data_IF_801988381500
#
_entry.id   IF_801988381500
#
_cell.length_a   1.000
_cell.length_b   1.000
_cell.length_c   1.000
_cell.angle_alpha   90.00
_cell.angle_beta   90.00
_cell.angle_gamma   90.00
#
_symmetry.space_group_name_H-M   'P 1'
#
loop_
_entity.id
_entity.type
_entity.pdbx_description
1 polymer ?
#
# COMPACT_ATOMS: atom_id res chain seq x y z
N UNK A 1 18.69 15.29 -2.27
CA UNK A 1 19.59 13.48 -2.51
C UNK A 1 18.19 12.72 -1.65
N UNK A 2 17.37 12.79 -0.89
CA UNK A 2 16.52 12.07 -0.57
C UNK A 2 15.30 11.59 -1.92
N UNK A 3 15.05 12.04 -2.42
CA UNK A 3 14.27 11.92 -3.85
C UNK A 3 14.51 10.89 -4.59
N UNK A 4 15.86 10.84 -5.37
CA UNK A 4 16.75 9.77 -6.00
C UNK A 4 16.76 8.52 -4.76
N UNK A 5 16.72 8.57 -3.93
CA UNK A 5 17.00 6.87 -2.73
C UNK A 5 15.38 6.55 -3.05
N UNK A 6 14.34 7.37 -2.85
CA UNK A 6 12.90 6.80 -3.24
C UNK A 6 12.71 6.12 -4.46
N UNK A 7 13.00 7.20 -5.55
CA UNK A 7 12.94 6.52 -6.71
C UNK A 7 13.52 5.52 -7.03
N UNK A 8 14.69 5.32 -6.58
CA UNK A 8 15.39 3.67 -7.09
C UNK A 8 14.70 2.70 -6.22
N UNK A 9 14.15 3.17 -4.93
CA UNK A 9 12.94 2.28 -4.22
C UNK A 9 11.90 1.44 -5.08
N UNK A 10 11.18 2.60 -5.59
CA UNK A 10 10.37 2.44 -6.14
C UNK A 10 10.42 1.90 -7.42
N UNK A 11 11.47 2.16 -8.21
CA UNK A 11 11.95 1.36 -9.29
C UNK A 11 12.54 -0.46 -9.00
N UNK A 12 12.76 -0.68 -7.68
CA UNK A 12 13.18 -1.97 -7.66
C UNK A 12 11.75 -2.26 -6.89
N UNK A 13 11.03 -2.10 -6.44
CA UNK A 13 9.84 -2.51 -5.60
C UNK A 13 8.86 -2.77 -7.41
N UNK A 14 9.28 -1.80 -8.56
CA UNK A 14 8.38 -1.94 -9.89
C UNK A 14 8.65 -3.11 -10.22
N UNK A 15 9.55 -3.37 -10.56
CA UNK A 15 10.52 -4.41 -11.61
C UNK A 15 9.74 -5.74 -11.07
N UNK A 16 9.73 -5.79 -9.51
CA UNK A 16 9.06 -7.12 -8.74
C UNK A 16 7.88 -7.23 -8.31
N UNK A 17 6.98 -6.34 -8.63
CA UNK A 17 6.04 -6.00 -8.20
C UNK A 17 5.02 -6.86 -8.52
N UNK A 18 4.79 -7.44 -9.77
CA UNK A 18 3.85 -7.98 -10.37
C UNK A 18 4.23 -9.64 -9.83
N UNK A 19 5.68 -9.82 -9.98
CA UNK A 19 6.32 -11.78 -8.74
C UNK A 19 5.19 -11.05 -7.74
N UNK A 20 5.27 -10.01 -7.02
CA UNK A 20 4.98 -9.79 -5.54
C UNK A 20 3.53 -10.33 -5.65
N UNK A 21 2.67 -9.39 -6.43
CA UNK A 21 1.03 -9.40 -6.75
C UNK A 21 0.75 -11.04 -6.50
N UNK A 22 1.65 -11.39 -7.58
CA UNK A 22 1.41 -13.26 -8.08
C UNK A 22 1.13 -13.75 -6.98
N UNK A 23 2.19 -13.59 -6.07
CA UNK A 23 2.86 -14.11 -4.61
C UNK A 23 1.78 -13.99 -3.88
N UNK A 24 1.26 -12.69 -3.02
CA UNK A 24 0.00 -12.44 -2.15
C UNK A 24 -0.61 -12.91 -2.42
N UNK A 25 -1.31 -12.64 -3.95
CA UNK A 25 -2.42 -13.60 -4.33
C UNK A 25 -3.05 -15.05 -4.39
N UNK A 26 -1.76 -15.62 -4.81
CA UNK A 26 -1.93 -17.25 -5.47
C UNK A 26 -2.59 -17.96 -4.84
N UNK A 27 -3.08 -17.74 -3.30
CA UNK A 27 -3.83 -18.24 -2.77
C UNK A 27 -5.52 -17.98 -2.63
N UNK A 28 -5.73 -17.36 -3.33
CA UNK A 28 -7.22 -16.92 -3.88
C UNK A 28 -7.51 -17.44 -5.32
N UNK A 29 -8.90 -17.90 -5.42
CA UNK A 29 -9.12 -18.31 -6.60
C UNK A 29 -9.22 -17.88 -7.49
N UNK A 30 -9.80 -17.62 -8.77
CA UNK A 30 -10.09 -16.58 -9.59
C UNK A 30 -11.16 -15.89 -9.17
N UNK A 31 -12.11 -16.50 -8.67
CA UNK A 31 -13.53 -16.22 -8.68
C UNK A 31 -12.74 -15.07 -7.38
N UNK A 32 -12.43 -15.23 -6.18
CA UNK A 32 -12.17 -14.27 -5.35
C UNK A 32 -11.42 -13.02 -5.66
N UNK A 33 -10.48 -13.59 -6.80
CA UNK A 33 -9.41 -12.83 -7.08
C UNK A 33 -10.50 -11.67 -8.16
N UNK A 34 -11.70 -11.89 -8.66
CA UNK A 34 -12.35 -10.95 -9.27
C UNK A 34 -13.61 -9.84 -8.39
N UNK A 35 -13.72 -11.04 -7.55
CA UNK A 35 -14.62 -9.83 -6.52
C UNK A 35 -13.55 -8.90 -5.88
N UNK A 36 -12.64 -9.18 -5.13
CA UNK A 36 -11.41 -8.84 -5.16
C UNK A 36 -11.31 -7.09 -6.37
N UNK A 37 -10.84 -7.38 -7.46
CA UNK A 37 -10.40 -6.52 -8.33
C UNK A 37 -12.00 -5.40 -8.60
N UNK A 38 -13.15 -6.12 -8.47
CA UNK A 38 -14.51 -5.13 -8.81
C UNK A 38 -14.54 -4.63 -7.37
N UNK A 39 -14.61 -5.19 -6.22
CA UNK A 39 -14.24 -4.07 -5.32
C UNK A 39 -13.38 -3.39 -5.22
N UNK A 40 -11.96 -3.52 -5.33
CA UNK A 40 -11.17 -2.18 -5.49
C UNK A 40 -11.57 -1.47 -6.52
N UNK A 41 -11.84 -1.80 -7.72
CA UNK A 41 -12.23 -1.07 -8.70
C UNK A 41 -13.25 0.10 -8.55
N UNK A 42 -14.52 -0.05 -7.71
CA UNK A 42 -15.68 0.28 -7.19
C UNK A 42 -14.94 1.94 -6.20
N UNK A 43 -16.24 2.55 -6.46
CA UNK A 43 -16.28 4.20 -5.86
C UNK A 43 -15.77 3.90 -4.44
N UNK A 44 -16.62 2.67 -4.16
CA UNK A 44 -16.34 2.44 -2.57
C UNK A 44 -15.40 2.01 -2.44
N UNK A 45 -14.53 1.11 -3.13
CA UNK A 45 -13.43 0.36 -2.66
C UNK A 45 -12.31 1.54 -2.86
N UNK A 46 -12.43 2.46 -3.71
CA UNK A 46 -11.54 3.72 -4.09
C UNK A 46 -11.68 4.57 -2.77
N UNK A 47 -13.03 4.98 -2.31
CA UNK A 47 -13.30 5.51 -0.99
C UNK A 47 -12.82 4.79 0.38
N UNK A 48 -12.67 3.89 0.35
CA UNK A 48 -12.19 2.77 1.55
C UNK A 48 -10.86 2.75 1.28
N UNK A 49 -9.71 2.43 0.45
CA UNK A 49 -8.42 2.75 0.37
C UNK A 49 -8.09 3.81 0.65
N UNK A 50 -8.62 5.28 0.63
CA UNK A 50 -8.24 6.64 0.64
C UNK A 50 -8.01 6.63 2.17
N UNK A 51 -9.21 6.13 2.74
CA UNK A 51 -9.47 6.54 4.31
C UNK A 51 -8.77 5.80 4.86
N UNK A 52 -8.45 4.64 4.67
CA UNK A 52 -7.41 3.09 5.15
C UNK A 52 -5.96 3.81 5.29
N UNK A 53 -5.14 4.50 4.01
CA UNK A 53 -3.82 5.22 3.62
C UNK A 53 -4.07 6.32 4.26
N UNK A 54 -5.17 7.23 4.36
CA UNK A 54 -5.19 8.43 5.39
C UNK A 54 -5.02 8.11 7.26
N UNK A 55 -5.35 7.07 7.42
CA UNK A 55 -5.46 6.67 8.68
C UNK A 55 -3.68 6.03 9.03
N UNK A 56 -3.54 5.47 8.24
CA UNK A 56 -2.14 4.79 8.19
C UNK A 56 -0.82 5.93 8.33
N UNK A 57 -1.65 7.12 7.60
CA UNK A 57 -0.64 8.07 7.48
C UNK A 57 -0.29 9.02 8.39
N UNK A 58 -1.94 9.11 9.77
CA UNK A 58 -1.90 9.79 10.77
C UNK A 58 -1.37 8.77 11.79
N UNK A 59 -1.36 7.76 11.73
CA UNK A 59 -0.78 7.12 13.01
C UNK A 59 0.80 7.34 12.81
N UNK A 60 1.01 7.16 11.39
CA UNK A 60 2.93 6.95 11.71
C UNK A 60 2.90 8.39 12.07
N UNK A 61 2.11 9.70 11.39
CA UNK A 61 2.69 10.84 12.09
C UNK A 61 2.49 11.30 13.77
N UNK A 62 1.66 10.56 14.49
CA UNK A 62 1.55 10.54 15.60
C UNK A 62 2.91 9.18 16.60
N UNK A 63 3.32 8.70 15.54
CA UNK A 63 4.41 7.61 16.42
C UNK A 63 5.31 8.36 15.95
N UNK A 64 5.80 8.98 14.98
CA UNK A 64 7.05 9.99 14.50
C UNK A 64 6.93 11.07 15.62
N UNK A 65 5.58 11.81 16.03
CA UNK A 65 5.62 12.64 17.13
C UNK A 65 5.91 12.36 18.57
N UNK A 66 5.72 10.79 18.83
CA UNK A 66 6.29 10.65 20.17
C UNK A 66 7.49 10.16 19.92
N UNK A 67 8.44 9.96 19.33
CA UNK A 67 9.87 9.42 19.02
C UNK A 67 10.53 11.04 19.09
N UNK A 68 10.22 12.15 18.73
CA UNK A 68 10.35 12.86 18.69
C UNK A 68 10.50 13.60 20.15
N UNK A 69 9.67 13.39 20.99
CA UNK A 69 9.15 14.03 22.42
C UNK A 69 10.49 12.37 23.45
N UNK A 70 10.85 11.66 22.93
CA UNK A 70 12.42 11.17 23.97
C UNK A 70 12.75 11.56 23.76
N UNK A 71 13.65 11.45 25.31
CA UNK A 71 14.52 12.30 25.79
C UNK A 71 15.88 11.73 25.26
#
# INVERSE_FOLDING_TARGET
MLNGQRQRLMQQIGNDLNNTLLYVYRDLSDTELEEFATFAESSEGKAYYQAALAAIRAGLAVGQSTSSLAP
#
